data_IF_730912172237
#
_entry.id   IF_730912172237
#
_cell.length_a   1.000
_cell.length_b   1.000
_cell.length_c   1.000
_cell.angle_alpha   90.00
_cell.angle_beta   90.00
_cell.angle_gamma   90.00
#
_symmetry.space_group_name_H-M   'P 1'
#
loop_
_entity.id
_entity.type
_entity.pdbx_description
1 polymer ?
#
# COMPACT_ATOMS: atom_id res chain seq x y z
N UNK A 1 -17.38 9.15 -13.17
CA UNK A 1 -17.30 10.89 -12.88
C UNK A 1 -17.20 10.82 -11.37
N UNK A 2 -17.24 10.27 -10.40
CA UNK A 2 -16.67 10.69 -8.99
C UNK A 2 -14.69 9.57 -9.17
N UNK A 3 -14.43 8.89 -9.74
CA UNK A 3 -13.65 8.16 -10.12
C UNK A 3 -12.10 9.02 -10.69
N UNK A 4 -12.54 9.67 -11.95
CA UNK A 4 -11.61 11.23 -12.66
C UNK A 4 -11.38 12.13 -11.87
N UNK A 5 -12.01 12.12 -10.94
CA UNK A 5 -12.17 13.31 -9.94
C UNK A 5 -11.00 13.02 -8.84
N UNK A 6 -11.40 12.25 -8.60
CA UNK A 6 -10.35 11.13 -7.91
C UNK A 6 -8.62 11.02 -8.22
N UNK A 7 -8.73 10.75 -9.00
CA UNK A 7 -7.32 10.77 -10.10
C UNK A 7 -6.58 12.06 -10.36
N UNK A 8 -7.70 12.97 -10.82
CA UNK A 8 -7.25 14.58 -11.20
C UNK A 8 -6.57 14.82 -9.81
N UNK A 9 -7.36 14.66 -8.57
CA UNK A 9 -6.77 15.35 -7.48
C UNK A 9 -5.24 14.30 -6.95
N UNK A 10 -5.65 13.24 -6.84
CA UNK A 10 -4.29 13.02 -6.42
C UNK A 10 -2.87 12.89 -7.93
N UNK A 11 -3.09 13.37 -8.81
CA UNK A 11 -2.23 13.71 -10.22
C UNK A 11 -1.86 15.11 -9.53
N UNK A 12 -2.77 16.09 -9.10
CA UNK A 12 -2.06 17.28 -8.61
C UNK A 12 -1.42 17.10 -6.87
N UNK A 13 -1.71 16.36 -6.34
CA UNK A 13 -1.23 16.08 -5.26
C UNK A 13 0.10 15.69 -5.40
N UNK A 14 0.63 15.02 -6.21
CA UNK A 14 1.90 13.86 -6.93
C UNK A 14 2.84 14.99 -6.96
N UNK A 15 2.12 16.21 -7.88
CA UNK A 15 2.91 17.12 -8.25
C UNK A 15 3.74 17.97 -6.50
N UNK A 16 2.59 18.19 -5.95
CA UNK A 16 2.18 19.29 -5.13
C UNK A 16 3.46 18.68 -3.37
N UNK A 17 3.74 17.21 -3.97
CA UNK A 17 4.82 16.55 -3.05
C UNK A 17 5.95 16.11 -3.74
N UNK A 18 5.95 16.27 -4.58
CA UNK A 18 7.31 15.59 -5.68
C UNK A 18 8.67 15.86 -4.86
N UNK A 19 8.82 17.71 -4.11
CA UNK A 19 9.67 17.89 -4.05
C UNK A 19 9.91 17.74 -2.50
N UNK A 20 8.96 17.38 -1.70
CA UNK A 20 8.37 17.52 -0.38
C UNK A 20 8.90 16.22 0.59
N UNK A 21 10.05 15.45 -0.06
CA UNK A 21 10.52 14.57 0.88
C UNK A 21 10.67 14.87 2.59
N UNK A 22 12.59 15.95 2.52
CA UNK A 22 12.53 16.08 3.76
C UNK A 22 11.81 16.71 4.95
N UNK A 23 10.88 17.63 4.30
CA UNK A 23 9.97 18.10 5.13
C UNK A 23 8.68 16.72 5.93
N UNK A 24 8.16 16.11 4.86
CA UNK A 24 7.55 15.04 5.48
C UNK A 24 8.19 13.67 6.42
N UNK A 25 9.61 14.03 6.10
CA UNK A 25 10.68 13.36 6.54
C UNK A 25 10.52 13.52 8.23
N UNK A 26 11.08 14.51 8.20
CA UNK A 26 10.95 15.39 9.37
C UNK A 26 9.83 15.38 10.48
N UNK A 27 8.74 15.97 9.73
CA UNK A 27 7.60 15.98 10.16
C UNK A 27 7.12 14.62 11.11
N UNK A 28 7.10 13.52 10.10
CA UNK A 28 6.72 11.86 10.79
C UNK A 28 7.81 11.49 11.31
N UNK A 29 8.79 11.64 11.58
CA UNK A 29 10.16 11.35 12.08
C UNK A 29 9.72 11.62 13.86
N UNK A 30 9.59 12.64 13.84
CA UNK A 30 8.72 13.32 15.29
C UNK A 30 7.69 12.97 15.64
N UNK A 31 6.76 12.43 15.02
CA UNK A 31 5.45 11.85 15.38
C UNK A 31 5.44 10.36 15.79
N UNK A 32 6.56 9.61 15.68
CA UNK A 32 6.98 8.62 15.67
C UNK A 32 6.87 8.13 17.04
N UNK A 33 6.24 7.47 17.69
CA UNK A 33 6.53 7.29 19.13
C UNK A 33 7.38 5.90 19.45
N UNK A 34 6.59 4.94 18.67
CA UNK A 34 7.33 3.42 18.80
C UNK A 34 7.82 3.03 17.57
N UNK A 35 9.26 2.04 17.31
CA UNK A 35 9.42 1.62 16.15
C UNK A 35 9.64 0.19 16.18
N UNK A 36 9.38 -0.82 15.24
CA UNK A 36 9.70 -1.83 14.96
C UNK A 36 10.48 -2.13 13.69
N UNK A 37 10.92 -3.53 13.92
CA UNK A 37 11.81 -4.07 12.80
C UNK A 37 11.16 -5.45 13.12
N UNK A 38 11.17 -5.63 11.30
CA UNK A 38 11.16 -7.31 10.93
C UNK A 38 12.24 -7.22 9.50
N UNK A 39 12.37 -8.92 9.11
CA UNK A 39 12.32 -9.35 7.85
C UNK A 39 11.47 -9.57 6.78
N UNK A 40 11.60 -8.95 5.70
CA UNK A 40 9.98 -9.12 5.09
C UNK A 40 9.04 -8.49 5.80
N UNK A 41 8.31 -7.89 4.68
CA UNK A 41 6.96 -7.54 4.84
C UNK A 41 6.22 -8.32 6.06
N UNK A 42 5.79 -7.51 6.98
CA UNK A 42 5.40 -7.85 8.24
C UNK A 42 3.83 -7.56 7.95
N UNK A 43 3.87 -5.84 8.50
CA UNK A 43 2.64 -5.50 8.38
C UNK A 43 1.75 -4.69 7.44
N UNK A 44 0.32 -4.83 6.91
CA UNK A 44 -0.28 -4.60 6.24
C UNK A 44 -0.50 -2.77 6.73
N UNK A 45 -0.62 -1.98 5.81
CA UNK A 45 -1.34 -0.75 5.56
C UNK A 45 -2.79 -0.55 6.18
N UNK A 46 -3.20 -2.01 4.92
CA UNK A 46 -4.86 -1.60 4.41
C UNK A 46 -4.81 -3.41 4.00
N UNK A 47 -5.49 -3.73 4.19
CA UNK A 47 -5.91 -5.21 4.12
C UNK A 47 -5.66 -5.57 2.96
N UNK A 48 -4.72 -7.30 3.23
CA UNK A 48 -4.08 -7.77 2.30
C UNK A 48 -3.31 -7.11 0.94
N UNK A 49 -2.39 -5.68 1.37
CA UNK A 49 -1.53 -4.91 0.97
C UNK A 49 -0.50 -5.95 0.42
N UNK A 50 0.06 -6.76 1.24
CA UNK A 50 1.73 -7.78 0.75
C UNK A 50 0.91 -8.60 -0.13
N UNK A 51 -0.25 -9.41 0.64
CA UNK A 51 -0.72 -10.54 0.14
C UNK A 51 -1.14 -10.36 -1.32
N UNK A 52 -1.71 -9.49 -1.49
CA UNK A 52 -1.90 -9.24 -3.00
C UNK A 52 -1.05 -8.86 -4.38
N UNK A 53 0.23 -8.50 -3.36
CA UNK A 53 1.21 -8.75 -4.29
C UNK A 53 2.03 -10.09 -4.78
N UNK A 54 1.47 -10.83 -3.61
CA UNK A 54 2.23 -12.22 -3.18
C UNK A 54 3.36 -12.36 -2.69
N UNK A 55 3.18 -11.50 -1.52
CA UNK A 55 4.40 -11.38 -0.55
C UNK A 55 3.51 -12.43 0.69
N UNK A 56 4.50 -13.07 0.68
CA UNK A 56 4.30 -13.37 2.90
C UNK A 56 4.83 -13.08 3.51
N UNK A 57 4.20 -13.18 4.90
CA UNK A 57 4.10 -12.34 5.85
C UNK A 57 5.93 -12.68 6.45
N UNK A 58 6.34 -11.48 6.88
CA UNK A 58 7.78 -11.64 6.94
C UNK A 58 7.84 -12.31 8.40
N UNK A 59 9.07 -11.44 9.21
CA UNK A 59 9.00 -11.79 10.48
C UNK A 59 9.75 -10.79 11.48
N UNK A 60 8.85 -10.85 12.41
CA UNK A 60 9.35 -9.73 13.29
C UNK A 60 10.85 -9.65 13.88
N UNK A 61 11.75 -8.70 14.35
CA UNK A 61 12.82 -8.60 14.96
C UNK A 61 12.83 -8.37 16.37
N UNK A 62 13.64 -8.84 17.62
CA UNK A 62 13.44 -8.14 19.21
C UNK A 62 14.04 -7.08 18.77
N UNK A 63 14.85 -6.78 18.37
CA UNK A 63 15.80 -5.03 18.48
C UNK A 63 15.91 -4.93 17.52
N UNK A 64 16.25 -3.62 16.78
CA UNK A 64 16.97 -2.97 15.74
C UNK A 64 18.59 -3.95 15.35
N UNK A 65 18.69 -4.60 14.01
CA UNK A 65 19.66 -5.31 14.01
C UNK A 65 20.54 -4.40 13.49
N UNK A 66 22.23 -4.76 14.07
CA UNK A 66 23.30 -4.22 13.59
C UNK A 66 23.36 -4.22 12.44
N UNK A 67 23.07 -5.28 11.19
CA UNK A 67 22.76 -5.10 9.88
C UNK A 67 21.81 -4.26 9.18
N UNK A 68 21.31 -3.18 8.73
CA UNK A 68 19.65 -2.70 8.37
C UNK A 68 19.40 -3.40 7.14
N UNK A 69 20.92 -3.79 5.74
CA UNK A 69 19.79 -4.62 4.57
C UNK A 69 18.80 -5.72 5.11
N UNK A 70 18.28 -5.08 3.50
CA UNK A 70 17.01 -5.86 3.33
C UNK A 70 15.88 -6.21 4.53
N UNK A 71 15.74 -4.48 5.78
CA UNK A 71 15.04 -4.34 6.74
C UNK A 71 13.69 -3.85 6.82
N UNK A 72 12.70 -3.89 7.16
CA UNK A 72 11.51 -3.37 7.46
C UNK A 72 11.37 -2.39 8.63
N UNK A 73 11.98 -1.57 8.60
CA UNK A 73 11.26 -0.33 9.98
C UNK A 73 9.87 0.23 9.81
N UNK A 74 9.01 0.21 11.14
CA UNK A 74 7.86 0.20 10.95
C UNK A 74 7.71 1.62 12.43
N UNK A 75 7.27 2.84 12.02
CA UNK A 75 7.17 4.05 12.88
C UNK A 75 5.78 3.88 13.23
N UNK A 76 5.14 3.79 14.61
CA UNK A 76 4.08 3.81 15.12
C UNK A 76 3.67 5.57 15.58
N UNK A 77 2.60 5.89 15.83
CA UNK A 77 2.04 7.21 16.51
C UNK A 77 1.77 6.56 17.84
N UNK A 78 1.16 7.30 18.65
CA UNK A 78 0.80 7.10 20.23
C UNK A 78 -0.73 6.44 20.49
N UNK A 79 -1.38 6.22 18.83
CA UNK A 79 -2.44 5.33 18.61
C UNK A 79 -2.29 3.81 18.26
N UNK A 80 -1.00 3.63 18.52
CA UNK A 80 -0.48 2.32 17.39
C UNK A 80 -0.76 2.79 16.03
N UNK A 81 -0.99 3.55 14.87
CA UNK A 81 -1.13 3.24 13.51
C UNK A 81 0.02 3.59 13.55
N UNK A 82 0.42 2.75 12.28
CA UNK A 82 1.58 2.68 11.04
C UNK A 82 1.63 4.12 10.84
N UNK A 83 2.72 5.28 10.72
CA UNK A 83 3.03 6.24 10.30
C UNK A 83 3.75 6.29 9.34
N UNK A 84 4.71 5.50 9.66
CA UNK A 84 6.20 6.02 8.87
C UNK A 84 6.73 4.03 8.60
N UNK A 85 6.96 3.59 7.05
CA UNK A 85 7.82 2.79 6.99
C UNK A 85 9.30 3.20 6.08
N UNK A 86 9.98 2.18 6.49
CA UNK A 86 11.34 2.38 5.65
C UNK A 86 11.77 0.81 5.43
N UNK A 87 11.92 0.56 4.00
CA UNK A 87 12.47 -0.17 3.09
C UNK A 87 13.91 -0.33 3.42
N UNK A 88 14.92 -0.76 4.20
CA UNK A 88 16.80 -0.64 3.85
C UNK A 88 16.92 -1.79 2.68
N UNK A 89 16.90 -1.21 1.45
CA UNK A 89 17.29 -1.66 0.27
C UNK A 89 18.37 -2.04 0.62
N UNK A 90 19.53 -0.98 0.86
CA UNK A 90 20.80 -0.95 1.26
C UNK A 90 21.40 0.04 2.54
N UNK A 91 22.26 -0.57 3.35
CA UNK A 91 22.61 0.58 4.19
C UNK A 91 22.83 2.27 3.46
N UNK A 92 22.77 2.53 2.45
CA UNK A 92 22.42 3.90 2.26
C UNK A 92 21.46 3.97 0.99
N UNK A 93 20.63 3.36 0.36
CA UNK A 93 19.23 3.19 0.10
C UNK A 93 18.27 2.67 0.27
N UNK A 94 17.12 3.87 1.03
CA UNK A 94 15.74 3.30 1.32
C UNK A 94 14.75 3.80 0.91
N UNK A 95 13.38 3.10 0.77
CA UNK A 95 12.25 3.32 0.50
C UNK A 95 11.16 3.71 1.66
N UNK A 96 10.95 4.86 1.60
CA UNK A 96 10.14 5.69 2.41
C UNK A 96 8.43 5.30 1.99
N UNK A 97 7.37 4.99 3.12
CA UNK A 97 6.31 5.38 2.66
C UNK A 97 5.91 6.16 4.43
N UNK A 98 4.91 7.82 3.76
CA UNK A 98 4.65 8.11 5.08
C UNK A 98 3.02 7.97 4.92
N UNK A 99 2.37 7.61 6.10
CA UNK A 99 1.29 7.07 6.03
C UNK A 99 0.31 8.04 7.01
N UNK A 100 -1.02 8.88 6.25
CA UNK A 100 -1.81 9.78 6.82
C UNK A 100 -3.29 9.47 7.29
N UNK A 101 -3.56 9.71 8.14
CA UNK A 101 -4.98 9.29 8.51
C UNK A 101 -6.26 9.96 8.60
N UNK A 102 -6.90 10.31 7.81
CA UNK A 102 -7.98 12.01 7.96
C UNK A 102 -8.99 11.28 7.41
N UNK A 103 -9.95 11.80 8.18
CA UNK A 103 -11.51 11.22 7.85
C UNK A 103 -11.60 9.98 7.92
N UNK A 104 -12.34 9.12 7.07
CA UNK A 104 -13.01 7.72 6.50
C UNK A 104 -11.33 7.27 4.89
N UNK A 105 -10.21 7.82 5.54
CA UNK A 105 -9.05 8.43 4.52
C UNK A 105 -7.85 7.34 4.90
N UNK A 106 -6.65 6.83 4.19
CA UNK A 106 -5.74 6.34 4.29
C UNK A 106 -4.97 6.78 2.75
N UNK A 107 -4.35 8.00 3.26
CA UNK A 107 -2.78 8.61 2.23
C UNK A 107 -1.64 8.39 2.82
N UNK A 108 -1.07 7.67 1.50
CA UNK A 108 0.12 7.13 1.23
C UNK A 108 0.90 7.37 0.22
N UNK A 109 1.96 8.09 0.65
CA UNK A 109 2.98 8.87 0.26
C UNK A 109 4.23 8.25 -0.17
N UNK A 110 4.58 7.09 -1.43
CA UNK A 110 5.56 6.55 -1.45
C UNK A 110 6.90 6.99 -2.05
N UNK A 111 7.98 7.58 -1.39
CA UNK A 111 9.62 7.48 -2.14
C UNK A 111 10.46 6.55 -2.32
N UNK A 112 11.10 6.50 -3.15
CA UNK A 112 12.25 5.38 -3.71
C UNK A 112 13.43 5.86 -4.33
N UNK A 113 14.51 5.01 -3.81
CA UNK A 113 15.78 5.60 -4.12
C UNK A 113 17.03 6.18 -3.22
N UNK A 114 18.47 5.90 -3.46
CA UNK A 114 19.27 7.00 -2.63
C UNK A 114 18.94 8.47 -2.82
N UNK A 115 18.32 8.86 -3.71
CA UNK A 115 17.94 10.75 -3.71
C UNK A 115 16.32 10.24 -3.77
N UNK A 116 15.64 10.41 -2.59
CA UNK A 116 14.30 10.05 -2.49
C UNK A 116 13.49 10.43 -3.39
N UNK A 117 12.71 10.20 -4.58
CA UNK A 117 11.91 10.72 -5.46
C UNK A 117 10.35 9.96 -5.25
N UNK A 118 8.94 10.75 -5.60
CA UNK A 118 8.07 10.47 -5.12
C UNK A 118 8.05 9.42 -6.50
N UNK A 119 7.27 8.29 -6.08
CA UNK A 119 7.10 7.11 -6.62
C UNK A 119 5.32 7.11 -7.39
N UNK A 120 4.94 6.94 -6.31
CA UNK A 120 3.24 6.94 -6.09
C UNK A 120 2.78 7.65 -4.78
N UNK A 121 1.16 8.09 -4.74
CA UNK A 121 0.63 8.39 -3.41
C UNK A 121 -0.62 7.35 -4.00
N UNK A 122 -0.77 6.80 -3.09
CA UNK A 122 -2.51 5.80 -2.90
C UNK A 122 -3.21 6.46 -1.97
N UNK A 123 -4.36 6.71 -1.84
CA UNK A 123 -5.18 7.06 -1.41
C UNK A 123 -6.57 5.88 -0.88
N UNK A 124 -6.52 5.11 -0.03
CA UNK A 124 -7.48 4.15 0.51
C UNK A 124 -8.67 4.78 1.10
N UNK A 125 -9.88 4.38 0.58
CA UNK A 125 -11.29 5.38 0.90
C UNK A 125 -11.58 3.92 1.67
N UNK A 126 -11.91 4.33 2.35
CA UNK A 126 -13.05 3.30 3.71
C UNK A 126 -14.56 3.71 3.86
N UNK A 127 -15.30 3.06 4.20
CA UNK A 127 -16.68 2.89 4.36
C UNK A 127 -17.08 3.62 5.80
N UNK A 128 -18.37 3.50 6.28
CA UNK A 128 -18.14 4.21 7.57
C UNK A 128 -18.18 3.37 8.39
N UNK A 129 -17.89 1.70 8.12
CA UNK A 129 -18.01 1.18 8.99
C UNK A 129 -16.20 0.86 9.23
N UNK A 130 -15.46 1.51 8.21
CA UNK A 130 -13.97 1.39 8.83
C UNK A 130 -13.47 -0.15 7.43
N UNK A 131 -14.37 -0.55 6.61
CA UNK A 131 -14.09 -1.60 5.65
C UNK A 131 -13.36 -0.51 4.59
N UNK A 132 -12.60 -1.05 3.76
CA UNK A 132 -12.02 -0.73 2.71
C UNK A 132 -13.08 -0.71 1.50
N UNK A 133 -13.55 0.49 0.65
CA UNK A 133 -14.64 0.34 -0.57
C UNK A 133 -13.65 0.48 -1.87
N UNK A 134 -12.52 1.13 -1.66
CA UNK A 134 -11.93 1.49 -3.04
C UNK A 134 -10.25 2.20 -2.47
N UNK A 135 -9.27 1.89 -3.33
CA UNK A 135 -8.32 2.19 -3.81
C UNK A 135 -7.54 3.18 -5.15
N UNK A 136 -7.11 4.22 -5.06
CA UNK A 136 -6.87 5.24 -5.85
C UNK A 136 -5.54 5.14 -6.04
N UNK A 137 -4.90 5.08 -7.04
CA UNK A 137 -2.89 5.40 -6.68
C UNK A 137 -2.70 5.95 -7.87
N UNK A 138 -1.98 7.36 -7.60
CA UNK A 138 -1.34 7.76 -9.03
C UNK A 138 0.06 7.16 -8.83
N UNK A 139 0.95 6.85 -9.59
CA UNK A 139 2.31 7.17 -9.50
C UNK A 139 3.16 7.68 -11.06
N UNK A 140 4.13 7.61 -10.55
CA UNK A 140 4.95 8.28 -11.87
C UNK A 140 4.84 7.99 -13.47
N UNK A 141 4.65 6.35 -13.21
CA UNK A 141 4.24 5.92 -14.60
C UNK A 141 3.10 5.99 -15.26
N UNK A 142 1.96 5.82 -14.34
CA UNK A 142 0.83 5.13 -15.06
C UNK A 142 -0.22 5.60 -13.30
N UNK A 143 -1.82 5.07 -13.17
CA UNK A 143 -2.69 5.11 -12.44
C UNK A 143 -3.48 3.56 -12.33
N UNK A 144 -3.85 3.38 -10.58
CA UNK A 144 -4.56 2.25 -10.68
C UNK A 144 -5.86 2.79 -9.68
N UNK A 145 -6.76 2.03 -9.87
CA UNK A 145 -8.03 2.24 -9.08
C UNK A 145 -8.33 0.40 -9.13
N UNK A 146 -8.45 0.51 -7.46
CA UNK A 146 -9.23 -1.31 -6.86
C UNK A 146 -10.61 -0.46 -6.50
N UNK A 147 -11.27 -1.62 -6.85
CA UNK A 147 -12.45 -1.68 -6.04
C UNK A 147 -12.89 -2.87 -5.29
N UNK A 148 -13.32 -2.36 -4.38
CA UNK A 148 -13.17 -4.15 -2.77
C UNK A 148 -15.21 -4.24 -3.18
N UNK A 149 -15.11 -6.18 -2.83
CA UNK A 149 -16.30 -6.30 -2.45
C UNK A 149 -16.11 -7.25 -1.74
N UNK A 150 -16.83 -7.03 -0.02
CA UNK A 150 -17.14 -7.95 0.58
C UNK A 150 -18.31 -8.21 0.53
N UNK A 151 -17.84 -9.56 1.61
CA UNK A 151 -19.41 -10.06 2.07
C UNK A 151 -20.52 -9.24 3.64
N UNK A 152 -21.29 -10.10 4.05
CA UNK A 152 -21.88 -9.87 5.49
C UNK A 152 -21.23 -9.83 6.55
N UNK A 153 -19.99 -10.49 6.31
CA UNK A 153 -18.67 -10.84 7.73
C UNK A 153 -17.71 -10.15 7.47
N UNK A 154 -17.94 -8.96 6.91
CA UNK A 154 -16.95 -8.07 6.48
C UNK A 154 -15.46 -8.67 5.85
N UNK A 155 -15.48 -10.07 4.94
CA UNK A 155 -14.27 -10.75 4.43
C UNK A 155 -14.42 -10.09 3.24
N UNK A 156 -13.39 -9.60 2.55
CA UNK A 156 -13.30 -9.02 1.12
C UNK A 156 -13.00 -10.49 0.39
N UNK A 157 -14.33 -10.39 -0.77
CA UNK A 157 -14.49 -11.40 -1.57
C UNK A 157 -13.64 -11.30 -2.57
N UNK A 158 -13.40 -10.15 -3.30
CA UNK A 158 -13.24 -9.93 -4.52
C UNK A 158 -12.70 -8.38 -4.22
N UNK A 159 -11.27 -7.97 -5.55
CA UNK A 159 -10.68 -6.84 -5.99
C UNK A 159 -11.23 -6.79 -7.36
N UNK A 160 -11.68 -5.65 -7.62
CA UNK A 160 -11.72 -5.24 -9.24
C UNK A 160 -10.77 -4.44 -9.22
N UNK A 161 -9.32 -4.51 -10.04
CA UNK A 161 -8.29 -3.42 -10.53
C UNK A 161 -8.54 -3.30 -11.98
N UNK A 162 -8.64 -1.38 -12.12
CA UNK A 162 -8.20 -1.19 -13.73
C UNK A 162 -6.84 -0.58 -13.33
N UNK A 163 -5.84 -0.78 -14.24
CA UNK A 163 -4.78 0.08 -14.20
C UNK A 163 -4.25 0.67 -15.68
N UNK A 164 -3.77 1.91 -16.19
CA UNK A 164 -3.37 2.45 -17.17
C UNK A 164 -2.39 3.07 -16.96
N UNK A 165 -0.96 3.11 -17.93
CA UNK A 165 0.01 3.98 -17.82
C UNK A 165 -0.22 5.14 -18.43
N UNK A 166 0.37 6.04 -18.07
CA UNK A 166 -0.12 7.74 -18.17
C UNK A 166 -0.23 7.89 -20.22
N UNK A 167 1.01 7.35 -20.44
CA UNK A 167 0.98 7.11 -22.20
C UNK A 167 0.54 5.90 -23.08
N UNK A 168 -0.30 5.02 -22.09
CA UNK A 168 -1.19 4.46 -22.59
C UNK A 168 -2.79 4.63 -22.80
N UNK A 169 -3.19 4.39 -24.51
CA UNK A 169 -4.82 4.56 -24.16
C UNK A 169 -5.68 3.78 -23.64
N UNK A 170 -5.05 2.24 -23.44
CA UNK A 170 -5.78 1.50 -22.65
C UNK A 170 -5.73 0.88 -21.16
N UNK A 171 -6.96 0.41 -20.74
CA UNK A 171 -6.77 -0.08 -19.27
C UNK A 171 -6.13 -1.62 -19.45
N UNK A 172 -5.56 -2.05 -18.69
CA UNK A 172 -5.37 -3.19 -18.16
C UNK A 172 -6.41 -3.76 -16.76
N UNK A 173 -7.07 -4.75 -17.12
CA UNK A 173 -7.97 -5.24 -16.08
C UNK A 173 -7.78 -6.00 -15.59
N UNK A 174 -8.12 -6.81 -14.43
CA UNK A 174 -7.79 -8.10 -13.70
C UNK A 174 -9.16 -7.80 -12.14
N UNK A 175 -9.35 -9.41 -11.53
CA UNK A 175 -9.86 -9.57 -10.57
C UNK A 175 -8.98 -9.90 -9.34
N UNK A 176 -8.96 -10.12 -8.27
CA UNK A 176 -8.44 -10.90 -7.16
C UNK A 176 -9.62 -11.53 -6.58
N UNK A 177 -9.56 -12.88 -6.53
CA UNK A 177 -10.36 -13.62 -5.56
C UNK A 177 -10.31 -14.11 -4.56
N UNK A 178 -10.31 -13.76 -3.35
CA UNK A 178 -10.13 -14.44 -2.54
C UNK A 178 -10.95 -15.32 -1.70
N UNK A 179 -10.00 -16.57 -1.00
CA UNK A 179 -10.75 -17.48 -0.38
C UNK A 179 -10.29 -17.33 1.00
N UNK A 180 -11.06 -18.13 1.95
CA UNK A 180 -10.75 -18.33 3.09
C UNK A 180 -10.86 -19.56 3.93
N UNK A 181 -10.22 -19.88 4.98
CA UNK A 181 -10.32 -21.04 5.28
C UNK A 181 -10.72 -20.93 6.95
N UNK A 182 -11.76 -21.18 7.65
CA UNK A 182 -12.10 -20.76 8.89
C UNK A 182 -11.75 -19.47 9.62
N UNK A 183 -11.60 -18.45 8.20
CA UNK A 183 -11.97 -17.00 8.98
C UNK A 183 -11.00 -16.52 8.72
N UNK A 184 -9.79 -17.61 7.96
CA UNK A 184 -8.26 -16.99 7.67
C UNK A 184 -8.56 -17.31 6.40
N UNK A 185 -7.17 -16.27 5.24
CA UNK A 185 -7.23 -16.19 4.30
C UNK A 185 -6.21 -17.02 3.81
N UNK A 186 -7.03 -18.30 3.38
CA UNK A 186 -6.22 -19.48 2.16
C UNK A 186 -5.30 -18.92 0.93
N UNK A 187 -6.03 -18.77 0.23
CA UNK A 187 -5.89 -18.44 -1.27
C UNK A 187 -6.22 -16.47 -1.76
N UNK A 188 -4.68 -16.14 -2.36
CA UNK A 188 -5.79 -14.82 -3.27
C UNK A 188 -5.57 -15.64 -4.90
N UNK A 189 -6.42 -15.36 -5.91
CA UNK A 189 -6.41 -15.91 -7.36
C UNK A 189 -6.56 -14.42 -7.98
N UNK A 190 -5.39 -14.52 -9.09
CA UNK A 190 -5.49 -13.35 -10.21
C UNK A 190 -5.89 -13.88 -11.59
N UNK A 191 -6.83 -13.21 -11.89
CA UNK A 191 -7.52 -13.50 -13.61
C UNK A 191 -7.81 -12.71 -14.08
N UNK A 192 -7.37 -12.60 -15.24
CA UNK A 192 -7.48 -11.50 -16.76
C UNK A 192 -8.91 -11.73 -17.34
N UNK A 193 -8.80 -10.68 -17.62
CA UNK A 193 -10.10 -10.83 -18.94
C UNK A 193 -9.95 -11.48 -19.83
N UNK A 194 -8.56 -12.12 -20.41
CA UNK A 194 -8.53 -12.57 -21.53
C UNK A 194 -8.21 -14.63 -21.43
N UNK A 195 -9.10 -15.02 -20.05
CA UNK A 195 -9.26 -15.58 -19.06
C UNK A 195 -7.89 -16.59 -18.75
N UNK A 196 -6.39 -15.99 -18.82
CA UNK A 196 -5.78 -16.58 -17.81
C UNK A 196 -5.41 -16.16 -16.80
N UNK A 197 -5.49 -17.12 -15.40
CA UNK A 197 -5.55 -17.09 -13.99
C UNK A 197 -4.28 -17.48 -13.32
N UNK A 198 -3.57 -17.23 -12.30
CA UNK A 198 -2.65 -17.68 -11.33
C UNK A 198 -3.06 -17.20 -10.06
N UNK A 199 -2.76 -18.63 -8.96
CA UNK A 199 -2.84 -18.20 -7.60
C UNK A 199 -1.59 -17.21 -7.47
N UNK A 200 -1.66 -16.01 -7.21
CA UNK A 200 -0.49 -15.01 -6.51
C UNK A 200 0.27 -15.33 -5.03
N UNK A 201 -1.39 -16.20 -3.79
CA UNK A 201 -1.05 -16.14 -2.52
C UNK A 201 -1.69 -17.10 -2.05
N UNK A 202 -1.17 -18.18 -1.61
CA UNK A 202 -1.42 -19.35 -0.71
C UNK A 202 -0.31 -19.34 0.57
N UNK A 203 -1.64 -20.31 1.16
CA UNK A 203 -0.80 -20.79 2.79
C UNK A 203 0.03 -21.89 2.96
#
# INVERSE_FOLDING_TARGET
>A
MKENIKIQQLEKDFQDYEKSFGSLFNEYIERVKRTVYSKGWYYNIYPFENEIDGFRKGRLLKNKPAKINKIMEYGFDNDGRIILVIEHITPEICNYSFVSYIDSKITIYKYVGGIPLLQNITMVVLSKTELIDALYNFGKYGYRIDTYFCNSSDEILNVHRKAKEHTSNQFIECDFLFKYNDGELSTIEQSYTNGYSKIIYSI
#
